data_IF_389823254707
#
_entry.id   IF_389823254707
#
_cell.length_a   1.000
_cell.length_b   1.000
_cell.length_c   1.000
_cell.angle_alpha   90.00
_cell.angle_beta   90.00
_cell.angle_gamma   90.00
#
_symmetry.space_group_name_H-M   'P 1'
#
loop_
_entity.id
_entity.type
_entity.pdbx_description
1 polymer ?
#
# COMPACT_ATOMS: atom_id res chain seq x y z
N UNK A 1 31.13 8.75 0.77
CA UNK A 1 30.98 7.93 0.36
C UNK A 1 29.16 7.67 0.30
N UNK A 2 28.30 7.57 -0.95
CA UNK A 2 27.15 7.45 -0.65
C UNK A 2 26.64 5.51 -0.46
N UNK A 3 26.64 5.21 0.76
CA UNK A 3 25.83 4.36 1.11
C UNK A 3 24.48 4.19 1.11
N UNK A 4 24.28 3.26 0.14
CA UNK A 4 22.54 2.26 0.10
C UNK A 4 22.78 1.10 0.74
N UNK A 5 23.28 0.84 1.73
CA UNK A 5 22.78 -0.45 2.21
C UNK A 5 21.73 0.17 3.63
N UNK A 6 20.89 -1.13 3.85
CA UNK A 6 20.27 -0.96 5.06
C UNK A 6 21.41 -1.21 5.94
N UNK A 7 20.54 -0.50 7.85
CA UNK A 7 21.58 -0.67 8.46
C UNK A 7 21.73 -1.84 9.50
N UNK A 8 22.09 -3.03 10.24
CA UNK A 8 22.16 -4.00 10.27
C UNK A 8 20.60 -4.60 10.97
N UNK A 9 20.32 -3.53 11.68
CA UNK A 9 18.32 -3.50 12.54
C UNK A 9 17.56 -3.41 11.25
N UNK A 10 17.48 -3.03 10.07
CA UNK A 10 16.75 -2.77 9.44
C UNK A 10 16.91 -4.34 7.91
N UNK A 11 18.65 -4.68 8.45
CA UNK A 11 18.24 -6.05 7.42
C UNK A 11 17.58 -6.94 8.64
N UNK A 12 17.89 -7.46 9.13
CA UNK A 12 17.31 -8.21 10.24
C UNK A 12 16.02 -8.19 10.08
N UNK A 13 15.28 -6.71 10.09
CA UNK A 13 13.59 -7.02 10.02
C UNK A 13 13.41 -7.50 8.60
N UNK A 14 14.12 -7.18 7.75
CA UNK A 14 13.70 -7.62 6.37
C UNK A 14 13.83 -9.16 6.32
N UNK A 15 14.94 -9.65 6.91
CA UNK A 15 14.87 -11.32 6.58
C UNK A 15 13.59 -11.66 7.48
N UNK A 16 13.46 -10.89 8.43
CA UNK A 16 12.18 -11.34 8.85
C UNK A 16 10.74 -11.67 8.28
N UNK A 17 10.62 -10.26 7.39
CA UNK A 17 9.70 -9.96 6.69
C UNK A 17 9.92 -10.88 5.41
N UNK A 18 11.07 -11.28 4.80
CA UNK A 18 11.05 -12.01 3.97
C UNK A 18 10.83 -13.56 4.27
N UNK A 19 11.29 -14.32 5.36
CA UNK A 19 10.78 -15.49 6.11
C UNK A 19 9.58 -15.59 6.04
N UNK A 20 8.44 -14.72 6.68
CA UNK A 20 7.23 -14.66 6.62
C UNK A 20 6.35 -14.58 5.32
N UNK A 21 7.25 -13.82 4.28
CA UNK A 21 6.55 -13.79 3.23
C UNK A 21 6.61 -15.05 2.06
N UNK A 22 7.54 -15.40 2.74
CA UNK A 22 7.86 -17.20 2.11
C UNK A 22 7.12 -18.27 2.19
N UNK A 23 7.07 -18.11 4.15
CA UNK A 23 6.75 -19.29 5.01
C UNK A 23 5.30 -19.15 4.76
N UNK A 24 4.38 -17.88 4.82
CA UNK A 24 3.25 -17.59 5.19
C UNK A 24 2.51 -16.99 4.01
N UNK A 25 2.56 -16.45 3.17
CA UNK A 25 2.19 -15.31 2.37
C UNK A 25 2.27 -15.96 0.95
N UNK A 26 3.68 -16.91 0.25
CA UNK A 26 3.43 -17.34 -1.06
C UNK A 26 2.93 -18.44 -0.78
N UNK A 27 2.27 -19.50 -0.16
CA UNK A 27 2.07 -21.06 -0.17
C UNK A 27 0.05 -20.37 -0.08
N UNK A 28 -0.11 -19.44 0.43
CA UNK A 28 -1.38 -18.99 0.98
C UNK A 28 -2.18 -18.03 -0.11
N UNK A 29 -1.55 -17.18 -1.30
CA UNK A 29 -1.30 -16.39 -2.13
C UNK A 29 -2.87 -16.75 -2.88
N UNK A 30 -2.58 -17.99 -3.32
CA UNK A 30 -4.10 -18.56 -4.56
C UNK A 30 -5.43 -19.04 -3.83
N UNK A 31 -5.53 -19.28 -2.34
CA UNK A 31 -6.02 -19.39 -1.57
C UNK A 31 -6.93 -17.95 -1.18
N UNK A 32 -5.93 -17.05 -0.51
CA UNK A 32 -6.29 -15.38 -0.13
C UNK A 32 -7.04 -14.85 -1.53
N UNK A 33 -6.72 -15.34 -2.62
CA UNK A 33 -7.26 -14.76 -4.02
C UNK A 33 -8.78 -15.19 -3.96
N UNK A 34 -8.57 -16.66 -3.71
CA UNK A 34 -10.10 -17.06 -3.97
C UNK A 34 -10.99 -16.84 -3.05
N UNK A 35 -10.65 -16.50 -1.57
CA UNK A 35 -11.19 -16.08 -0.32
C UNK A 35 -11.33 -14.64 -0.43
N UNK A 36 -10.84 -13.76 -1.35
CA UNK A 36 -10.64 -12.49 -1.20
C UNK A 36 -10.41 -11.77 0.33
N UNK A 37 -9.40 -12.46 1.01
CA UNK A 37 -8.86 -11.88 1.99
C UNK A 37 -7.82 -12.62 2.63
N UNK A 38 -6.99 -12.14 3.47
CA UNK A 38 -6.19 -12.66 4.49
C UNK A 38 -7.05 -13.40 5.89
N UNK A 39 -6.51 -14.74 5.67
CA UNK A 39 -6.83 -15.52 6.62
C UNK A 39 -6.78 -15.08 8.46
N UNK A 40 -7.31 -15.20 9.57
CA UNK A 40 -7.67 -14.88 10.37
C UNK A 40 -5.82 -15.28 10.69
N UNK A 41 -5.23 -16.63 10.86
CA UNK A 41 -4.23 -17.17 11.49
C UNK A 41 -3.51 -16.45 10.29
N UNK A 42 -3.30 -15.86 9.53
CA UNK A 42 -1.64 -15.03 8.80
C UNK A 42 -1.65 -13.79 9.65
N UNK A 43 -3.14 -13.15 9.75
CA UNK A 43 -2.88 -11.67 10.60
C UNK A 43 -2.57 -12.17 11.90
N UNK A 44 -2.93 -13.29 12.81
CA UNK A 44 -2.46 -13.29 14.26
C UNK A 44 -0.82 -13.96 14.05
N UNK A 45 -0.51 -14.52 13.30
CA UNK A 45 1.30 -14.97 13.14
C UNK A 45 1.39 -13.41 12.61
N UNK A 46 1.28 -12.63 11.59
CA UNK A 46 2.16 -10.67 11.72
C UNK A 46 1.65 -10.38 12.62
N UNK A 47 0.44 -10.11 13.47
CA UNK A 47 0.55 -9.40 14.57
C UNK A 47 2.01 -10.14 15.72
N UNK A 48 2.16 -10.96 16.00
CA UNK A 48 2.72 -11.42 16.77
C UNK A 48 4.75 -10.88 16.68
N UNK A 49 4.71 -10.54 15.51
CA UNK A 49 5.79 -10.15 15.06
C UNK A 49 6.07 -8.57 14.95
N UNK A 50 4.86 -7.97 15.52
CA UNK A 50 4.84 -6.46 15.66
C UNK A 50 4.85 -5.78 13.98
N UNK A 51 5.05 -6.00 13.13
CA UNK A 51 5.44 -5.99 11.87
C UNK A 51 3.42 -5.11 11.62
N UNK A 52 2.58 -5.67 12.11
CA UNK A 52 1.19 -5.11 11.79
C UNK A 52 1.10 -3.66 13.11
N UNK A 53 1.78 -3.28 13.51
CA UNK A 53 1.30 -1.84 14.72
C UNK A 53 2.50 -0.65 14.90
N UNK A 54 2.71 -0.42 13.59
CA UNK A 54 3.86 0.45 13.21
C UNK A 54 3.48 2.03 14.17
N UNK A 55 3.33 2.03 15.09
CA UNK A 55 2.85 3.36 16.79
C UNK A 55 3.66 3.23 17.66
N UNK A 56 3.28 4.59 18.19
CA UNK A 56 3.79 4.33 19.78
C UNK A 56 3.42 3.01 20.70
N UNK A 57 4.72 2.69 21.52
CA UNK A 57 4.17 1.76 22.38
C UNK A 57 3.35 1.94 23.72
N UNK A 58 2.96 3.22 23.70
CA UNK A 58 1.50 3.52 24.57
C UNK A 58 0.53 3.46 23.96
N UNK A 59 0.52 3.30 22.59
CA UNK A 59 -1.04 2.51 22.23
C UNK A 59 -0.93 1.36 21.74
N UNK A 60 0.14 0.51 22.47
CA UNK A 60 0.18 -0.87 22.36
C UNK A 60 0.88 -1.09 20.91
N UNK A 61 1.31 -0.39 20.53
CA UNK A 61 2.37 -0.52 19.23
C UNK A 61 3.64 -1.35 19.24
N UNK A 62 4.83 -1.41 17.98
CA UNK A 62 5.50 -1.61 18.44
C UNK A 62 7.07 -1.02 17.84
N UNK A 63 6.65 0.57 17.76
CA UNK A 63 7.49 1.31 18.22
C UNK A 63 7.02 2.61 16.83
N UNK A 64 7.83 3.74 16.68
CA UNK A 64 7.28 5.08 15.98
C UNK A 64 7.88 3.88 14.27
N UNK A 65 7.37 4.45 13.26
CA UNK A 65 7.48 3.65 12.20
C UNK A 65 8.54 4.61 11.58
N UNK A 66 9.10 4.14 10.81
CA UNK A 66 10.49 4.52 9.65
C UNK A 66 10.29 3.70 8.48
N UNK A 67 9.66 5.29 7.65
CA UNK A 67 9.59 4.98 6.15
C UNK A 67 10.18 3.82 5.33
N UNK A 68 11.57 4.40 5.87
CA UNK A 68 12.99 3.27 5.22
C UNK A 68 12.10 1.60 5.21
N UNK A 69 12.29 1.52 6.81
CA UNK A 69 12.08 0.13 7.64
C UNK A 69 11.27 -0.28 6.72
N UNK A 70 9.87 0.32 7.01
CA UNK A 70 8.31 -0.02 5.93
C UNK A 70 8.60 -0.46 4.50
N UNK A 71 9.41 0.08 4.15
CA UNK A 71 9.05 -0.27 2.57
C UNK A 71 10.29 -0.93 1.99
N UNK A 72 11.39 -1.37 2.86
CA UNK A 72 11.72 -2.63 3.02
C UNK A 72 10.85 -4.35 3.64
N UNK A 73 9.98 -3.53 4.23
CA UNK A 73 9.08 -4.80 4.44
C UNK A 73 7.96 -5.06 3.59
N UNK A 74 7.22 -4.23 3.24
CA UNK A 74 6.04 -4.07 2.11
C UNK A 74 7.09 -4.79 0.54
N UNK A 75 7.84 -4.27 0.35
CA UNK A 75 8.65 -4.80 -0.63
C UNK A 75 8.97 -6.55 -0.11
N UNK A 76 9.04 -7.06 0.66
CA UNK A 76 9.10 -8.49 0.85
C UNK A 76 7.78 -9.27 1.31
N UNK A 77 7.27 -7.67 1.30
CA UNK A 77 5.58 -9.35 1.58
C UNK A 77 5.26 -9.19 0.23
N UNK A 78 5.34 -8.58 -0.34
CA UNK A 78 5.04 -7.96 -1.73
C UNK A 78 5.67 -9.20 -3.16
N UNK A 79 7.27 -9.55 -2.08
CA UNK A 79 7.91 -10.73 -2.82
C UNK A 79 6.84 -11.85 -2.69
N UNK A 80 6.49 -11.95 -1.52
CA UNK A 80 5.61 -13.16 -1.52
C UNK A 80 4.41 -13.41 -2.03
N UNK A 81 3.23 -12.20 -1.85
CA UNK A 81 2.35 -11.89 -2.50
C UNK A 81 1.84 -10.32 -2.50
N UNK A 82 1.13 -10.22 -3.47
CA UNK A 82 1.24 -8.41 -3.92
C UNK A 82 -0.63 -8.00 -3.58
N UNK A 83 -1.31 -9.25 -2.98
CA UNK A 83 -2.77 -9.16 -2.90
C UNK A 83 -2.46 -8.85 -1.53
N UNK A 84 -1.89 -10.17 -0.96
CA UNK A 84 -1.81 -10.27 0.36
C UNK A 84 -0.85 -8.66 1.05
N UNK A 85 0.27 -8.51 0.98
CA UNK A 85 1.04 -6.99 0.97
C UNK A 85 0.03 -5.70 1.34
N UNK A 86 -0.87 -5.56 -0.13
CA UNK A 86 -1.88 -4.44 0.02
C UNK A 86 -2.73 -5.06 1.22
N UNK A 87 -3.22 -6.07 1.49
CA UNK A 87 -4.03 -6.45 2.32
C UNK A 87 -3.89 -5.94 3.41
N UNK A 88 -2.55 -6.13 3.92
CA UNK A 88 -2.13 -6.04 5.16
C UNK A 88 -1.64 -4.32 5.48
N UNK A 89 -0.70 -3.97 4.22
CA UNK A 89 -0.79 -2.32 4.41
C UNK A 89 -1.76 -1.41 4.47
N UNK A 90 -2.94 -2.03 3.42
CA UNK A 90 -3.80 -0.84 3.21
C UNK A 90 -4.45 -1.08 4.80
N UNK A 91 -4.90 -2.03 5.46
CA UNK A 91 -5.33 -2.29 7.10
C UNK A 91 -4.32 -1.33 7.56
N UNK A 92 -3.70 -1.15 7.74
CA UNK A 92 -2.49 0.39 8.61
C UNK A 92 -2.73 1.20 8.26
N UNK A 93 -3.35 1.56 6.95
CA UNK A 93 -3.44 3.08 6.53
C UNK A 93 -4.59 4.04 7.35
N UNK A 94 -5.79 3.71 8.10
CA UNK A 94 -6.34 4.35 8.82
C UNK A 94 -5.82 4.19 10.23
N UNK A 95 -5.14 3.11 11.03
CA UNK A 95 -4.89 3.99 12.26
C UNK A 95 -3.26 4.88 12.12
N UNK A 96 -2.89 4.22 11.13
CA UNK A 96 -1.33 5.14 10.87
C UNK A 96 -1.29 7.06 10.31
N UNK A 97 -2.71 6.60 9.65
CA UNK A 97 -3.45 8.45 9.25
C UNK A 97 -3.96 8.70 10.71
N UNK A 98 -4.22 8.21 11.68
CA UNK A 98 -4.70 8.69 12.72
C UNK A 98 -3.24 8.98 13.76
N UNK A 99 -2.59 8.49 13.50
CA UNK A 99 -1.09 8.99 14.22
C UNK A 99 -0.57 9.82 13.54
N UNK A 100 -0.22 10.04 12.58
CA UNK A 100 0.40 11.28 11.60
C UNK A 100 -0.84 12.37 11.71
N UNK A 101 -1.91 12.73 11.97
CA UNK A 101 -2.89 13.56 11.43
C UNK A 101 -3.82 14.08 12.60
N UNK A 102 -3.51 12.87 13.76
CA UNK A 102 -4.75 12.91 14.97
C UNK A 102 -4.18 13.72 15.85
N UNK A 103 -5.21 14.85 16.68
CA UNK A 103 -5.00 15.20 17.83
C UNK A 103 -4.63 13.98 19.26
N UNK A 104 -3.47 14.24 20.52
CA UNK A 104 -3.65 13.21 21.40
C UNK A 104 -4.62 12.48 21.82
N UNK A 105 -5.95 13.33 22.01
CA UNK A 105 -7.45 13.00 22.46
C UNK A 105 -7.81 11.78 21.31
N UNK A 106 -7.36 11.97 20.18
CA UNK A 106 -7.72 11.03 18.81
C UNK A 106 -6.59 9.98 18.85
N UNK A 107 -5.73 10.05 19.07
CA UNK A 107 -4.85 8.91 19.39
C UNK A 107 -5.09 7.94 20.00
N UNK A 108 -5.69 7.96 21.46
CA UNK A 108 -5.53 7.41 22.52
C UNK A 108 -6.90 6.77 22.74
N UNK A 109 -7.97 7.74 21.57
CA UNK A 109 -9.44 6.96 21.38
C UNK A 109 -9.35 5.90 20.37
N UNK A 110 -8.54 5.61 19.02
CA UNK A 110 -8.84 4.94 17.88
C UNK A 110 -7.40 4.16 18.10
N UNK A 111 -6.19 4.32 18.60
CA UNK A 111 -4.91 3.62 18.51
C UNK A 111 -5.02 2.31 18.72
N UNK A 112 -5.68 2.33 20.29
CA UNK A 112 -5.66 0.85 21.31
C UNK A 112 -6.18 -0.29 21.20
N UNK A 113 -7.06 0.47 19.90
CA UNK A 113 -8.22 -1.47 19.59
C UNK A 113 -6.80 -2.00 18.57
N UNK A 114 -6.13 -1.22 17.53
CA UNK A 114 -5.55 -1.67 16.71
C UNK A 114 -3.94 -2.48 17.59
N UNK A 115 -3.40 -2.03 18.94
CA UNK A 115 -2.58 -2.49 19.52
C UNK A 115 -2.72 -3.53 20.56
N UNK A 116 -4.36 -4.00 20.54
CA UNK A 116 -4.72 -4.90 21.66
C UNK A 116 -3.65 -6.37 21.45
N UNK A 117 -2.69 -6.68 22.30
CA UNK A 117 -2.21 -8.23 21.54
C UNK A 117 -2.93 -9.26 21.84
N UNK A 118 -4.57 -9.49 21.93
CA UNK A 118 -5.26 -10.73 22.09
C UNK A 118 -6.57 -10.14 20.70
N UNK A 119 -6.71 -8.77 20.69
CA UNK A 119 -7.71 -8.90 19.22
C UNK A 119 -7.42 -7.96 18.55
N UNK A 120 -5.98 -7.33 18.81
CA UNK A 120 -5.95 -6.15 17.15
C UNK A 120 -5.85 -6.47 16.33
N UNK A 121 -5.10 -7.76 16.15
CA UNK A 121 -5.41 -8.48 14.52
C UNK A 121 -6.82 -8.89 14.13
N UNK A 122 -7.45 -8.60 14.55
CA UNK A 122 -8.76 -8.74 13.61
C UNK A 122 -9.09 -7.14 13.58
N UNK A 123 -8.77 -6.35 14.47
CA UNK A 123 -9.02 -4.97 13.56
C UNK A 123 -8.63 -4.37 11.84
N UNK A 124 -8.96 -3.64 11.22
CA UNK A 124 -9.17 -3.49 10.30
C UNK A 124 -9.50 -1.62 9.89
N UNK A 125 -8.13 -1.43 9.42
CA UNK A 125 -8.57 0.14 9.06
C UNK A 125 -8.43 0.03 7.48
N UNK A 126 -8.86 1.80 7.16
CA UNK A 126 -9.22 2.28 5.64
C UNK A 126 -8.63 3.38 5.45
N UNK A 127 -8.28 3.76 4.08
CA UNK A 127 -7.71 5.22 4.36
C UNK A 127 -8.42 5.28 2.47
N UNK A 128 -9.64 6.17 2.29
CA UNK A 128 -9.76 6.48 1.50
C UNK A 128 -9.22 7.54 0.69
N UNK A 129 -8.46 7.35 -0.33
CA UNK A 129 -7.29 8.20 -0.84
C UNK A 129 -7.92 8.69 -2.40
N UNK A 130 -8.06 7.48 -3.22
CA UNK A 130 -7.95 7.66 -4.61
C UNK A 130 -9.33 7.93 -5.27
N UNK A 131 -9.78 9.10 -5.85
CA UNK A 131 -11.19 9.40 -6.44
C UNK A 131 -10.79 8.81 -7.89
N UNK A 132 -10.28 8.37 -8.91
CA UNK A 132 -10.38 7.73 -9.98
C UNK A 132 -9.57 6.69 -10.09
N UNK A 133 -9.55 5.30 -10.28
CA UNK A 133 -9.13 4.24 -10.30
C UNK A 133 -7.66 4.32 -10.82
N UNK A 134 -6.53 3.60 -9.79
CA UNK A 134 -5.55 3.61 -9.91
C UNK A 134 -4.57 5.16 -9.43
N UNK A 135 -5.19 6.17 -9.66
CA UNK A 135 -4.88 7.78 -9.43
C UNK A 135 -4.91 7.93 -7.70
N UNK A 136 -3.46 7.82 -7.44
CA UNK A 136 -2.92 8.18 -5.78
C UNK A 136 -1.93 9.04 -5.86
N UNK A 137 -2.53 10.28 -6.46
CA UNK A 137 -1.72 11.41 -6.49
C UNK A 137 -2.94 12.56 -5.59
N UNK A 138 -1.88 13.26 -5.18
CA UNK A 138 -2.52 14.42 -4.24
C UNK A 138 -3.30 15.62 -5.05
N UNK A 139 -2.56 15.83 -5.76
CA UNK A 139 -3.75 16.49 -6.94
C UNK A 139 -4.75 16.37 -7.45
N UNK A 140 -4.90 15.10 -7.40
CA UNK A 140 -6.23 14.13 -8.00
C UNK A 140 -7.64 14.03 -7.05
N UNK A 141 -6.89 14.35 -5.39
CA UNK A 141 -7.98 14.79 -4.13
C UNK A 141 -8.76 15.59 -4.71
N UNK A 142 -10.22 15.56 -4.85
CA UNK A 142 -10.98 16.64 -5.29
C UNK A 142 -12.25 16.62 -4.67
N UNK A 143 -12.54 15.59 -3.73
CA UNK A 143 -13.58 15.60 -2.60
C UNK A 143 -13.20 16.59 -1.49
N UNK A 144 -14.83 17.17 -1.76
CA UNK A 144 -14.55 18.74 -0.95
C UNK A 144 -15.44 18.25 0.61
N UNK A 145 -14.61 19.10 1.75
CA UNK A 145 -15.34 18.86 2.72
C UNK A 145 -15.72 20.51 3.03
N UNK A 146 -16.93 21.01 3.11
CA UNK A 146 -17.13 22.57 3.83
C UNK A 146 -17.56 22.34 5.30
N UNK A 147 -17.45 23.07 5.96
CA UNK A 147 -17.20 23.59 7.27
C UNK A 147 -19.07 23.80 7.60
N UNK A 148 -19.66 23.60 8.27
CA UNK A 148 -20.89 23.97 8.73
C UNK A 148 -20.90 24.46 10.33
N UNK A 149 -22.07 24.84 10.62
CA UNK A 149 -21.94 25.27 12.21
C UNK A 149 -22.14 24.12 13.57
N UNK A 150 -22.34 22.66 12.69
CA UNK A 150 -22.21 21.67 13.50
C UNK A 150 -21.07 20.94 12.83
N UNK A 151 -20.58 20.79 12.42
CA UNK A 151 -19.31 20.31 11.14
C UNK A 151 -18.85 20.03 10.07
N UNK A 152 -18.87 19.04 9.54
CA UNK A 152 -18.50 19.64 8.04
C UNK A 152 -19.63 18.55 6.99
N UNK A 153 -19.63 19.04 6.02
CA UNK A 153 -20.60 18.21 4.92
C UNK A 153 -19.39 18.10 3.52
N UNK A 154 -19.24 16.67 2.97
CA UNK A 154 -18.54 16.02 2.43
C UNK A 154 -19.40 15.61 1.15
N UNK A 155 -18.78 16.04 0.03
CA UNK A 155 -19.51 15.69 -1.41
C UNK A 155 -18.42 15.58 -2.45
N UNK A 156 -18.90 13.92 -3.21
CA UNK A 156 -17.79 13.51 -3.95
C UNK A 156 -17.52 11.59 -4.01
N UNK A 157 -16.75 11.19 -4.72
CA UNK A 157 -16.40 9.89 -4.20
C UNK A 157 -14.95 9.38 -3.95
N UNK A 158 -14.77 8.53 -3.35
CA UNK A 158 -13.85 7.72 -3.13
C UNK A 158 -13.68 6.29 -3.64
N UNK A 159 -12.43 5.82 -4.49
CA UNK A 159 -12.34 4.37 -5.23
C UNK A 159 -11.23 3.76 -4.58
N UNK A 160 -11.06 2.19 -4.92
CA UNK A 160 -10.06 1.57 -4.53
C UNK A 160 -9.94 1.62 -3.40
N UNK A 161 -10.69 1.89 -1.93
CA UNK A 161 -10.23 2.33 -0.85
C UNK A 161 -10.51 0.60 -0.27
N UNK A 162 -9.22 0.26 -0.08
CA UNK A 162 -9.23 -0.95 0.20
C UNK A 162 -9.69 -1.47 1.76
N UNK A 163 -9.76 -2.78 2.31
CA UNK A 163 -11.11 -2.91 3.55
C UNK A 163 -11.90 -1.88 3.74
N UNK A 164 -13.00 -1.24 2.76
CA UNK A 164 -14.20 -0.13 2.45
C UNK A 164 -15.26 -0.77 3.12
N UNK A 165 -15.47 -1.38 2.71
CA UNK A 165 -17.26 -2.15 3.77
C UNK A 165 -16.44 -2.96 4.76
N UNK A 166 -15.14 -3.54 5.17
CA UNK A 166 -14.74 -4.44 6.48
C UNK A 166 -14.33 -3.46 7.75
N UNK A 167 -13.59 -2.12 7.21
CA UNK A 167 -12.86 -1.82 8.42
C UNK A 167 -13.70 -1.54 9.48
N UNK A 168 -13.07 -1.01 10.38
CA UNK A 168 -13.01 -0.99 11.96
C UNK A 168 -12.87 0.73 11.93
N UNK A 169 -11.80 1.15 11.48
CA UNK A 169 -11.71 2.58 11.48
C UNK A 169 -11.94 2.92 9.96
N UNK A 170 -12.25 3.86 9.71
CA UNK A 170 -12.39 4.35 8.08
C UNK A 170 -11.76 5.79 8.40
N UNK A 171 -10.66 6.45 7.68
CA UNK A 171 -10.14 7.61 7.32
C UNK A 171 -10.18 7.99 5.86
N UNK A 172 -10.62 9.52 5.61
CA UNK A 172 -11.11 9.59 4.08
C UNK A 172 -10.17 11.06 3.96
N UNK A 173 -9.84 11.18 2.70
CA UNK A 173 -8.99 12.65 2.55
C UNK A 173 -9.73 13.29 1.65
N UNK A 174 -9.83 14.39 2.16
CA UNK A 174 -10.71 15.29 1.28
C UNK A 174 -10.02 16.92 1.82
N UNK A 175 -10.61 17.74 0.66
CA UNK A 175 -10.01 18.87 0.60
C UNK A 175 -11.19 19.91 1.29
N UNK A 176 -10.80 20.90 2.49
CA UNK A 176 -11.22 21.52 3.06
C UNK A 176 -11.36 22.81 2.31
N UNK A 177 -12.52 23.31 1.86
CA UNK A 177 -12.31 24.95 1.53
C UNK A 177 -12.47 25.46 2.65
N UNK A 178 -11.54 26.61 2.89
CA UNK A 178 -11.52 27.87 2.96
C UNK A 178 -11.32 28.89 2.46
N UNK A 179 -11.94 30.41 2.35
CA UNK A 179 -12.05 31.17 1.40
C UNK A 179 -10.74 31.66 0.67
N UNK A 180 -9.22 31.34 1.24
CA UNK A 180 -8.45 32.24 0.63
C UNK A 180 -7.30 31.33 -0.13
N UNK A 181 -7.98 30.00 -0.20
CA UNK A 181 -7.03 28.77 -1.77
C UNK A 181 -8.28 28.51 -2.39
N UNK A 182 -8.22 28.55 -3.51
CA UNK A 182 -8.79 27.59 -4.54
C UNK A 182 -8.99 26.22 -4.82
N UNK A 183 -8.15 25.64 -4.26
CA UNK A 183 -7.86 24.25 -3.87
C UNK A 183 -8.46 23.72 -2.82
N UNK A 184 -8.47 24.59 -1.74
CA UNK A 184 -8.98 23.96 -0.28
C UNK A 184 -7.41 23.19 0.31
N UNK A 185 -7.38 22.95 1.56
CA UNK A 185 -6.52 22.36 2.06
C UNK A 185 -6.73 20.87 2.24
N UNK A 186 -5.96 19.90 2.40
CA UNK A 186 -5.63 18.85 1.90
C UNK A 186 -6.07 18.63 3.95
N UNK A 187 -6.51 17.63 4.18
CA UNK A 187 -7.24 17.52 5.34
C UNK A 187 -7.77 15.70 5.70
N UNK A 188 -7.56 15.06 6.65
CA UNK A 188 -8.09 13.91 7.11
C UNK A 188 -9.37 13.77 7.79
N UNK A 189 -10.28 13.10 7.61
CA UNK A 189 -11.65 13.03 8.67
C UNK A 189 -12.05 11.80 9.04
N UNK A 190 -12.18 10.98 10.22
CA UNK A 190 -12.01 9.81 10.30
C UNK A 190 -13.93 9.79 10.30
N UNK A 191 -14.55 8.34 9.99
CA UNK A 191 -15.49 8.34 9.15
C UNK A 191 -16.19 7.14 10.64
N UNK A 192 -17.44 7.66 11.40
CA UNK A 192 -18.16 6.72 12.31
C UNK A 192 -19.15 6.30 12.01
N UNK A 193 -18.93 5.29 12.24
CA UNK A 193 -20.34 4.43 12.34
C UNK A 193 -21.26 4.25 10.66
N UNK A 194 -22.41 4.73 11.05
CA UNK A 194 -23.18 4.74 9.40
C UNK A 194 -23.35 6.33 9.51
N UNK A 195 -22.92 6.54 8.44
CA UNK A 195 -22.82 8.57 7.76
C UNK A 195 -23.99 9.07 7.23
N UNK A 196 -24.88 9.83 7.51
CA UNK A 196 -26.14 10.17 7.02
C UNK A 196 -24.98 11.02 5.42
N UNK A 197 -25.95 10.36 4.22
CA UNK A 197 -25.25 10.96 3.40
C UNK A 197 -24.26 9.92 2.59
N UNK A 198 -23.31 8.79 3.23
CA UNK A 198 -22.27 7.88 2.56
C UNK A 198 -23.05 6.94 2.25
N UNK A 199 -22.62 6.28 1.10
CA UNK A 199 -23.16 4.90 0.96
C UNK A 199 -21.70 4.40 0.53
N UNK A 200 -21.65 3.07 0.81
CA UNK A 200 -20.22 2.47 0.43
C UNK A 200 -21.26 0.96 -0.20
N UNK A 201 -20.41 1.28 -1.89
CA UNK A 201 -20.87 0.43 -2.36
C UNK A 201 -20.36 -1.47 -2.45
N UNK A 202 -21.18 -2.12 -3.29
CA UNK A 202 -20.16 -3.79 -2.78
C UNK A 202 -18.89 -3.96 -3.01
N UNK A 203 -17.95 -4.32 -2.66
CA UNK A 203 -16.50 -4.68 -2.78
C UNK A 203 -16.40 -5.30 -4.45
N UNK A 204 -15.35 -4.77 -5.02
CA UNK A 204 -15.26 -4.39 -6.57
C UNK A 204 -14.78 -5.72 -6.84
N UNK A 205 -15.54 -6.19 -8.12
CA UNK A 205 -14.56 -7.71 -8.80
C UNK A 205 -13.52 -7.74 -9.73
N UNK A 206 -12.12 -7.30 -9.43
CA UNK A 206 -11.48 -7.19 -9.36
C UNK A 206 -10.32 -8.59 -10.13
N UNK A 207 -9.51 -8.27 -11.28
CA UNK A 207 -8.76 -9.43 -12.02
C UNK A 207 -7.55 -9.52 -11.20
N UNK A 208 -6.62 -9.08 -10.44
CA UNK A 208 -5.91 -8.72 -10.05
C UNK A 208 -5.84 -8.26 -7.84
N UNK A 209 -4.90 -8.35 -7.34
CA UNK A 209 -5.10 -7.89 -6.20
C UNK A 209 -6.41 -8.16 -5.62
N UNK A 210 -6.75 -9.30 -5.32
CA UNK A 210 -8.28 -9.93 -5.10
C UNK A 210 -8.20 -10.04 -3.80
N UNK A 211 -6.96 -10.68 -2.76
CA UNK A 211 -6.80 -11.05 -1.45
C UNK A 211 -7.04 -9.24 -0.91
N UNK A 212 -6.81 -8.10 -1.59
CA UNK A 212 -6.88 -7.50 -0.85
C UNK A 212 -8.31 -6.56 -1.52
N UNK A 213 -9.68 -6.97 -1.14
CA UNK A 213 -11.05 -5.94 -1.04
C UNK A 213 -10.68 -4.55 -0.96
N UNK A 214 -11.77 -4.24 -1.75
CA UNK A 214 -12.04 -2.62 -1.97
C UNK A 214 -13.34 -2.65 -2.24
N UNK A 215 -13.96 -1.39 -1.99
CA UNK A 215 -14.97 -0.65 -2.35
C UNK A 215 -15.27 1.15 -2.51
N UNK A 216 -15.80 1.47 -3.42
CA UNK A 216 -16.50 2.71 -3.57
C UNK A 216 -17.17 3.35 -2.91
N UNK A 217 -16.71 4.49 -2.36
CA UNK A 217 -17.49 5.55 -1.12
C UNK A 217 -18.05 6.64 -2.13
N UNK A 218 -19.53 7.05 -2.11
CA UNK A 218 -20.28 8.03 -2.45
C UNK A 218 -20.68 8.98 -1.43
N UNK A 219 -20.16 9.84 -1.49
CA UNK A 219 -20.33 10.90 -0.26
C UNK A 219 -21.24 12.11 -0.76
N UNK A 220 -22.45 12.07 -0.34
CA UNK A 220 -23.92 13.28 -1.12
C UNK A 220 -24.36 14.24 0.38
N UNK A 221 -24.24 14.98 0.39
CA UNK A 221 -24.25 16.21 1.14
C UNK A 221 -23.76 14.89 2.93
N UNK A 222 -22.31 13.92 2.73
CA UNK A 222 -22.17 13.35 3.83
C UNK A 222 -22.08 14.27 5.10
N UNK A 223 -22.92 14.34 6.21
CA UNK A 223 -22.54 14.69 7.92
C UNK A 223 -21.71 14.36 8.71
N UNK A 224 -20.43 15.09 8.57
CA UNK A 224 -19.39 14.76 9.76
C UNK A 224 -19.44 15.89 10.85
N UNK A 225 -19.47 15.48 12.16
CA UNK A 225 -18.98 15.73 13.72
C UNK A 225 -17.63 16.73 13.31
N UNK A 226 -18.11 18.19 14.20
CA UNK A 226 -16.62 18.76 14.11
C UNK A 226 -15.71 17.92 14.61
N UNK A 227 -15.54 17.01 15.60
CA UNK A 227 -14.34 16.02 15.76
C UNK A 227 -13.92 14.68 14.98
N UNK A 228 -14.71 14.52 13.99
CA UNK A 228 -14.28 13.98 13.20
C UNK A 228 -12.66 14.40 11.84
N UNK A 229 -12.46 15.45 12.36
CA UNK A 229 -11.40 16.01 11.69
C UNK A 229 -10.17 15.64 12.51
N UNK A 230 -8.99 15.10 12.10
CA UNK A 230 -7.75 14.58 12.39
C UNK A 230 -7.26 15.59 12.60
N UNK A 231 -6.77 15.89 14.12
CA UNK A 231 -6.30 17.47 14.39
C UNK A 231 -6.29 18.17 13.89
N UNK A 232 -5.81 19.46 13.43
CA UNK A 232 -5.76 20.74 12.69
C UNK A 232 -6.02 20.73 11.09
N UNK A 233 -6.73 21.33 10.78
CA UNK A 233 -6.84 22.44 9.46
C UNK A 233 -5.40 22.57 8.84
N UNK A 234 -5.16 22.14 7.87
CA UNK A 234 -3.66 22.93 7.59
C UNK A 234 -2.42 22.14 7.95
N UNK A 235 -2.33 20.90 8.47
CA UNK A 235 -1.38 20.41 9.23
C UNK A 235 -0.86 19.46 8.43
N UNK A 236 0.27 19.05 8.29
CA UNK A 236 1.03 18.32 7.63
C UNK A 236 0.91 17.14 7.50
N UNK A 237 -0.05 16.29 8.53
CA UNK A 237 -0.37 14.62 8.72
C UNK A 237 -1.38 13.97 7.56
N UNK A 238 -2.28 15.04 7.10
CA UNK A 238 -2.62 14.56 5.76
C UNK A 238 -1.97 14.41 4.80
N UNK A 239 -0.91 15.10 4.49
CA UNK A 239 0.34 14.48 3.52
C UNK A 239 1.43 14.32 3.26
N UNK A 240 1.72 13.69 5.22
CA UNK A 240 2.43 12.92 5.26
C UNK A 240 1.98 11.30 5.12
N UNK A 241 0.90 11.23 5.71
CA UNK A 241 -0.27 9.82 5.27
C UNK A 241 -0.42 9.44 4.07
N UNK A 242 -0.61 10.29 3.17
CA UNK A 242 -0.87 10.08 1.71
C UNK A 242 -0.04 9.48 0.93
N UNK A 243 1.56 10.78 1.26
CA UNK A 243 2.55 10.15 0.66
C UNK A 243 3.54 8.72 1.55
N UNK A 244 3.31 8.62 2.80
CA UNK A 244 3.51 6.53 3.10
C UNK A 244 2.75 6.06 2.18
N UNK A 245 1.32 6.34 1.96
CA UNK A 245 1.13 5.02 1.22
C UNK A 245 1.52 4.95 0.12
N UNK A 246 1.67 6.19 -0.72
CA UNK A 246 2.60 6.28 -2.05
C UNK A 246 3.64 5.47 -2.29
N UNK A 247 4.52 5.88 -1.11
CA UNK A 247 5.77 4.40 -1.19
C UNK A 247 5.79 3.45 -1.06
N UNK A 248 4.70 3.36 -0.46
CA UNK A 248 4.46 1.89 0.46
C UNK A 248 4.05 0.73 -0.73
N UNK A 249 2.71 1.74 -1.21
CA UNK A 249 2.37 1.30 -2.93
C UNK A 249 3.65 1.01 -3.69
N UNK A 250 4.45 1.91 -3.82
CA UNK A 250 5.78 1.95 -4.28
C UNK A 250 6.83 0.62 -4.22
N UNK A 251 7.04 0.40 -2.81
CA UNK A 251 7.81 -0.60 -2.12
C UNK A 251 6.79 -2.12 -2.64
N UNK A 252 5.81 -2.24 -2.83
CA UNK A 252 4.72 -3.17 -3.05
C UNK A 252 5.23 -3.71 -4.76
N UNK A 253 5.01 -2.54 -5.59
CA UNK A 253 5.03 -2.95 -6.74
C UNK A 253 6.96 -3.48 -6.90
N UNK A 254 7.77 -2.94 -6.13
CA UNK A 254 9.08 -3.43 -6.21
C UNK A 254 9.23 -4.83 -5.82
N UNK A 255 8.41 -5.10 -5.06
CA UNK A 255 8.15 -6.50 -4.35
C UNK A 255 7.81 -7.63 -5.14
N UNK A 256 6.67 -7.00 -6.12
CA UNK A 256 5.89 -7.75 -7.24
C UNK A 256 7.14 -7.97 -8.80
N UNK A 257 7.80 -6.89 -9.04
CA UNK A 257 8.63 -6.92 -10.16
C UNK A 257 10.10 -7.90 -9.83
N UNK A 258 9.91 -8.06 -8.74
CA UNK A 258 11.21 -8.65 -7.91
C UNK A 258 11.01 -10.20 -7.56
N UNK A 259 10.05 -10.40 -7.49
CA UNK A 259 9.69 -12.51 -7.46
C UNK A 259 9.16 -12.56 -8.34
N UNK A 260 9.03 -11.53 -9.82
CA UNK A 260 8.30 -12.00 -11.52
C UNK A 260 10.37 -12.35 -11.95
N UNK A 261 10.65 -11.01 -11.53
CA UNK A 261 12.45 -11.20 -12.46
C UNK A 261 13.30 -12.49 -11.73
N UNK A 262 12.95 -12.62 -10.45
CA UNK A 262 13.64 -14.08 -10.15
C UNK A 262 13.32 -15.53 -10.50
N UNK A 263 12.06 -15.71 -10.55
CA UNK A 263 11.05 -16.50 -10.88
C UNK A 263 11.53 -16.58 -12.53
N UNK A 264 11.29 -15.80 -13.21
CA UNK A 264 11.51 -16.45 -14.79
C UNK A 264 12.80 -16.23 -14.89
N UNK A 265 13.86 -15.57 -14.10
CA UNK A 265 15.02 -15.94 -14.34
C UNK A 265 15.54 -17.02 -14.01
N UNK A 266 14.94 -17.61 -12.89
CA UNK A 266 15.46 -19.14 -12.56
C UNK A 266 15.32 -20.23 -13.70
N UNK A 267 13.99 -20.09 -13.88
CA UNK A 267 12.85 -20.60 -15.06
C UNK A 267 13.76 -20.68 -16.28
N UNK A 268 14.32 -19.53 -16.64
CA UNK A 268 15.32 -19.58 -18.14
C UNK A 268 16.34 -19.89 -17.98
N UNK A 269 17.13 -20.25 -16.77
CA UNK A 269 18.58 -21.37 -16.44
C UNK A 269 18.11 -22.62 -16.61
N UNK A 270 17.08 -22.66 -16.21
CA UNK A 270 16.62 -24.58 -16.19
C UNK A 270 15.94 -24.81 -17.08
N UNK A 271 15.07 -23.90 -18.02
CA UNK A 271 14.35 -24.56 -19.31
C UNK A 271 15.23 -24.93 -20.46
N UNK A 272 15.49 -26.10 -21.00
CA UNK A 272 16.19 -26.00 -22.63
C UNK A 272 15.09 -25.73 -23.56
N UNK A 273 15.76 -25.30 -24.67
CA UNK A 273 15.11 -24.94 -25.94
C UNK A 273 16.42 -25.21 -26.72
N UNK A 274 16.12 -25.81 -27.98
CA UNK A 274 16.90 -25.64 -29.29
C UNK A 274 18.45 -26.23 -28.72
N UNK A 275 18.72 -27.10 -27.93
CA UNK A 275 19.48 -27.52 -27.19
C UNK A 275 20.38 -26.66 -26.45
N UNK A 276 19.72 -25.64 -25.77
CA UNK A 276 20.76 -25.38 -24.62
C UNK A 276 19.50 -24.08 -24.21
N UNK A 277 19.78 -24.01 -22.66
CA UNK A 277 19.17 -23.21 -21.72
C UNK A 277 18.15 -21.88 -22.41
N UNK A 278 17.55 -21.63 -22.12
CA UNK A 278 16.67 -20.24 -22.92
C UNK A 278 17.53 -18.88 -22.92
N UNK A 279 17.74 -18.74 -21.49
CA UNK A 279 18.70 -17.75 -21.00
C UNK A 279 20.18 -17.43 -21.71
N UNK A 280 20.53 -18.21 -22.70
CA UNK A 280 21.71 -18.41 -23.39
C UNK A 280 21.35 -17.28 -24.54
N UNK A 281 19.93 -17.16 -25.21
CA UNK A 281 19.63 -16.67 -26.10
C UNK A 281 19.60 -15.13 -25.88
N UNK A 282 20.62 -14.51 -26.57
CA UNK A 282 20.50 -12.51 -26.42
C UNK A 282 19.06 -12.02 -26.06
N UNK A 283 17.75 -12.44 -26.90
CA UNK A 283 16.47 -12.25 -26.78
C UNK A 283 16.09 -11.69 -25.51
N UNK A 284 16.23 -13.32 -25.10
CA UNK A 284 15.75 -13.37 -23.62
C UNK A 284 16.81 -13.17 -22.41
N UNK A 285 18.06 -13.10 -22.89
CA UNK A 285 19.05 -12.57 -22.03
C UNK A 285 18.95 -10.73 -21.58
N UNK A 286 18.65 -9.90 -22.91
CA UNK A 286 18.56 -8.77 -22.71
C UNK A 286 16.96 -8.75 -22.00
N UNK A 287 15.76 -9.00 -22.09
CA UNK A 287 14.59 -9.03 -21.77
C UNK A 287 14.80 -8.87 -19.80
N UNK A 288 15.59 -10.33 -19.46
CA UNK A 288 15.79 -10.49 -17.70
C UNK A 288 16.68 -9.14 -17.70
N UNK A 289 17.83 -8.48 -18.08
CA UNK A 289 18.87 -7.54 -17.74
C UNK A 289 18.16 -6.08 -17.56
N UNK A 290 17.22 -5.94 -18.48
CA UNK A 290 16.56 -4.60 -18.83
C UNK A 290 15.18 -4.52 -17.19
N UNK A 291 14.70 -5.92 -16.67
CA UNK A 291 13.86 -6.01 -15.51
C UNK A 291 14.87 -5.88 -14.80
N UNK A 292 15.81 -5.91 -14.58
CA UNK A 292 17.19 -6.33 -12.95
C UNK A 292 17.12 -4.41 -13.28
N UNK A 293 17.51 -3.66 -14.13
CA UNK A 293 17.70 -2.57 -14.49
C UNK A 293 17.15 -1.56 -14.21
N UNK A 294 15.96 -1.88 -14.37
CA UNK A 294 14.43 -1.07 -14.33
C UNK A 294 13.84 -1.26 -12.84
N UNK A 295 14.24 -2.63 -11.99
CA UNK A 295 13.48 -2.61 -10.82
C UNK A 295 14.89 -1.86 -9.77
N UNK A 296 16.08 -1.93 -9.90
CA UNK A 296 16.97 -1.35 -9.18
C UNK A 296 16.91 0.43 -8.97
N UNK A 297 16.35 0.89 -10.33
CA UNK A 297 15.80 2.32 -10.36
C UNK A 297 14.91 2.18 -9.76
N UNK A 298 13.72 1.72 -9.67
CA UNK A 298 12.29 2.19 -9.01
C UNK A 298 12.70 1.52 -7.41
N UNK A 299 13.17 1.05 -7.44
CA UNK A 299 13.42 0.85 -5.50
C UNK A 299 14.36 1.92 -5.10
N UNK A 300 15.59 2.28 -5.68
CA UNK A 300 16.05 3.42 -5.26
C UNK A 300 15.54 4.66 -5.49
N UNK A 301 14.46 5.23 -6.04
CA UNK A 301 13.23 6.29 -6.50
C UNK A 301 12.61 6.29 -4.80
N UNK A 302 12.05 4.78 -4.50
CA UNK A 302 11.18 4.00 -3.40
C UNK A 302 11.94 4.39 -2.07
N UNK A 303 12.99 4.25 -1.55
CA UNK A 303 14.50 4.51 -1.08
C UNK A 303 14.72 5.89 -0.91
N UNK A 304 14.74 6.46 -1.41
CA UNK A 304 14.81 8.03 -1.61
C UNK A 304 13.92 8.75 -0.85
N UNK A 305 12.39 8.83 -1.64
CA UNK A 305 11.01 9.05 -0.99
C UNK A 305 11.17 9.04 0.70
N UNK A 306 11.01 7.37 0.56
CA UNK A 306 11.58 7.05 2.16
C UNK A 306 12.32 7.98 3.18
N UNK A 307 13.46 8.07 2.78
CA UNK A 307 14.47 8.91 3.30
C UNK A 307 14.11 10.32 3.24
N UNK A 308 13.13 10.61 2.27
CA UNK A 308 13.49 12.13 2.81
C UNK A 308 11.71 12.33 3.71
N UNK A 309 10.99 11.43 3.53
CA UNK A 309 9.41 11.38 4.78
C UNK A 309 10.28 11.28 5.99
N UNK A 310 11.76 10.19 6.17
CA UNK A 310 11.88 10.00 7.36
C UNK A 310 12.95 11.20 8.20
N UNK A 311 13.34 12.20 6.76
CA UNK A 311 13.77 13.26 7.75
C UNK A 311 12.57 14.20 8.07
N UNK A 312 11.39 13.83 8.28
CA UNK A 312 10.32 14.61 8.81
C UNK A 312 9.48 15.96 7.94
N UNK A 313 10.31 15.84 6.63
CA UNK A 313 9.46 16.36 5.23
C UNK A 313 8.37 16.65 4.87
N UNK A 314 7.67 17.21 4.36
CA UNK A 314 6.24 17.57 4.59
C UNK A 314 5.74 19.02 2.99
N UNK A 315 6.71 18.89 2.38
CA UNK A 315 6.71 20.11 1.26
C UNK A 315 6.21 19.00 -0.33
N UNK A 316 6.63 20.00 -1.23
CA UNK A 316 6.20 19.81 -2.29
C UNK A 316 7.31 18.87 -3.00
N UNK A 317 8.68 18.78 -2.41
CA UNK A 317 9.86 17.72 -2.73
C UNK A 317 9.17 16.66 -2.52
N UNK A 318 8.72 16.36 -1.02
CA UNK A 318 8.53 14.95 -0.99
C UNK A 318 7.06 14.67 -1.64
N UNK A 319 6.44 15.22 -1.91
CA UNK A 319 4.82 14.84 -2.52
C UNK A 319 5.65 14.40 -3.57
N UNK A 320 6.34 15.25 -4.99
CA UNK A 320 6.79 14.79 -5.60
C UNK A 320 7.71 13.46 -6.03
N UNK A 321 8.71 12.93 -4.55
CA UNK A 321 9.33 12.25 -4.67
C UNK A 321 8.22 10.99 -4.09
N UNK A 322 7.54 10.66 -3.43
CA UNK A 322 6.68 9.55 -3.62
C UNK A 322 5.70 9.59 -4.47
N UNK A 323 5.30 10.32 -5.61
CA UNK A 323 4.54 10.37 -6.53
C UNK A 323 5.15 9.78 -7.94
N UNK A 324 6.38 10.39 -8.02
CA UNK A 324 7.47 9.58 -9.17
C UNK A 324 7.72 8.09 -8.49
N UNK A 325 7.97 8.17 -7.16
CA UNK A 325 8.67 6.36 -6.83
C UNK A 325 7.34 5.41 -7.19
N UNK A 326 5.96 5.90 -6.64
CA UNK A 326 4.86 5.20 -7.01
C UNK A 326 4.49 5.04 -9.01
N UNK A 327 4.40 6.09 -9.67
CA UNK A 327 4.31 5.79 -11.02
C UNK A 327 5.27 4.82 -11.60
N UNK A 328 6.86 5.24 -11.07
CA UNK A 328 7.66 4.43 -11.33
C UNK A 328 8.21 3.38 -11.35
N UNK A 329 7.36 2.78 -9.93
CA UNK A 329 7.37 1.54 -9.67
C UNK A 329 6.67 0.71 -9.95
N UNK A 330 4.95 1.12 -10.30
CA UNK A 330 3.71 0.89 -11.04
C UNK A 330 4.35 -0.15 -12.84
N UNK A 331 4.58 1.26 -13.41
CA UNK A 331 5.06 1.26 -14.53
C UNK A 331 5.94 -0.10 -14.56
N UNK A 332 6.82 -0.37 -13.68
CA UNK A 332 8.08 -1.08 -13.54
C UNK A 332 7.84 -2.54 -13.35
N UNK A 333 6.63 -2.33 -12.59
CA UNK A 333 6.32 -3.79 -12.00
C UNK A 333 5.25 -4.13 -13.36
N UNK A 334 4.36 -3.42 -14.16
CA UNK A 334 3.66 -3.85 -14.95
C UNK A 334 4.08 -4.60 -15.97
N UNK A 335 5.25 -3.69 -16.79
CA UNK A 335 6.25 -4.41 -17.74
C UNK A 335 7.27 -5.62 -17.20
N UNK A 336 7.48 -5.64 -16.19
CA UNK A 336 8.19 -6.97 -15.75
C UNK A 336 7.50 -7.74 -15.35
N UNK A 337 6.33 -8.25 -14.70
CA UNK A 337 5.80 -8.83 -14.90
C UNK A 337 4.99 -9.44 -16.18
N UNK A 338 4.94 -8.95 -17.36
CA UNK A 338 4.22 -9.22 -18.61
C UNK A 338 5.97 -9.61 -19.57
N UNK A 339 7.11 -9.24 -18.96
CA UNK A 339 8.08 -9.62 -19.46
C UNK A 339 8.45 -11.09 -19.02
N UNK A 340 8.13 -11.03 -18.02
CA UNK A 340 8.47 -12.84 -17.07
C UNK A 340 7.64 -13.46 -17.57
N UNK A 341 6.47 -13.58 -17.94
CA UNK A 341 5.48 -14.29 -19.09
C UNK A 341 5.95 -14.45 -20.29
N UNK A 342 6.52 -13.23 -20.81
CA UNK A 342 7.02 -13.12 -22.38
C UNK A 342 8.27 -14.69 -22.39
N UNK A 343 9.08 -14.93 -21.29
CA UNK A 343 10.26 -15.20 -20.87
C UNK A 343 10.08 -16.53 -20.87
N UNK A 344 8.81 -17.04 -20.47
CA UNK A 344 8.48 -18.34 -19.84
C UNK A 344 7.34 -19.10 -20.53
N UNK A 345 6.62 -18.08 -22.05
CA UNK A 345 5.97 -18.83 -22.79
C UNK A 345 4.85 -19.18 -22.49
N UNK A 346 4.47 -20.36 -22.93
CA UNK A 346 3.32 -21.15 -22.41
C UNK A 346 3.23 -21.27 -21.04
N UNK A 347 4.36 -21.69 -20.52
CA UNK A 347 4.25 -21.96 -19.02
C UNK A 347 3.87 -20.57 -18.13
N UNK A 348 4.00 -19.45 -18.46
CA UNK A 348 3.91 -18.18 -17.79
C UNK A 348 2.43 -17.76 -17.77
N UNK A 349 1.48 -18.31 -18.75
CA UNK A 349 0.10 -17.89 -18.47
C UNK A 349 -0.52 -19.49 -17.77
N UNK A 350 0.22 -20.06 -17.22
CA UNK A 350 -0.71 -21.57 -16.41
C UNK A 350 -0.64 -21.31 -15.02
N UNK A 351 -1.78 -21.74 -14.56
CA UNK A 351 -1.77 -21.39 -12.99
C UNK A 351 -0.90 -22.47 -12.53
N UNK A 352 -0.32 -23.37 -13.03
CA UNK A 352 0.61 -24.06 -12.51
C UNK A 352 2.26 -23.38 -11.53
N UNK A 353 2.04 -22.23 -12.65
CA UNK A 353 3.03 -21.08 -12.59
C UNK A 353 2.70 -19.18 -11.69
N UNK A 354 3.15 -19.15 -11.00
CA UNK A 354 2.76 -17.67 -10.33
C UNK A 354 2.83 -16.66 -11.30
N UNK A 355 3.35 -16.94 -12.22
CA UNK A 355 3.70 -15.22 -12.80
C UNK A 355 2.45 -14.97 -13.45
N UNK A 356 1.53 -15.71 -14.06
CA UNK A 356 0.31 -14.79 -14.18
C UNK A 356 -0.64 -14.33 -13.32
N UNK A 357 -0.24 -14.47 -12.25
CA UNK A 357 -1.30 -14.17 -10.77
C UNK A 357 -0.61 -12.52 -11.10
N UNK A 358 0.71 -12.78 -10.60
CA UNK A 358 1.77 -11.14 -10.30
C UNK A 358 1.22 -10.22 -11.68
N UNK A 359 1.45 -10.47 -12.66
CA UNK A 359 0.67 -9.70 -13.95
C UNK A 359 -0.57 -9.37 -13.80
N UNK A 360 -1.53 -9.95 -13.47
CA UNK A 360 -2.80 -9.39 -12.79
C UNK A 360 -2.47 -8.21 -11.84
N UNK A 361 -2.02 -8.78 -10.71
CA UNK A 361 -1.62 -8.32 -9.96
C UNK A 361 -1.33 -6.81 -10.03
N UNK A 362 -0.07 -7.02 -10.56
CA UNK A 362 0.50 -5.72 -11.22
C UNK A 362 -0.04 -4.59 -12.01
N UNK A 363 -0.80 -5.39 -12.95
CA UNK A 363 -1.76 -4.29 -13.66
C UNK A 363 -2.99 -3.43 -12.81
N UNK A 364 -3.40 -4.14 -11.98
CA UNK A 364 -4.65 -3.89 -10.68
C UNK A 364 -3.68 -2.48 -9.76
N UNK A 365 -2.38 -2.20 -9.71
CA UNK A 365 -1.62 -1.11 -8.98
C UNK A 365 -2.13 0.32 -9.64
N UNK A 366 -2.39 0.06 -11.17
CA UNK A 366 -2.62 1.85 -11.75
C UNK A 366 -3.78 2.19 -11.40
#
# INVERSE_FOLDING_TARGET
MLDFAPTEEQEEIRKLAQSIALDHLRPHARKAEAERDSSTELRLTLAQTGLTTPFPEEYGGSGPLEAVTYTLIAEELAYGDPGLALNIIGSLMGPLTVWLAGSREQQERYLPPFGDPTSGYLQRGSLAFAERSGSYTLADVHLQARRTGEGYLLNGTKRDVVHGQRADLRVVLARLAESESAEGQLCAFVLHGVQEGLSIQDEEEKLGLQAAPSATYHFHQAQLPAEALLGEAGSSGAVRAATLYQILRAAIACGTARAAFEYCSAYARERIAFGRPIVSYQGIAFIIAEMAMKLDAARLLTWRAACSWDRGEADETLIYEAESAQHQAVKMAQAATTDAIQVMGGAGFMQDHPAEMWMRDAAAME
#
